data_IF_037477574691
#
_entry.id   IF_037477574691
#
_cell.length_a   1.000
_cell.length_b   1.000
_cell.length_c   1.000
_cell.angle_alpha   90.00
_cell.angle_beta   90.00
_cell.angle_gamma   90.00
#
_symmetry.space_group_name_H-M   'P 1'
#
loop_
_entity.id
_entity.type
_entity.pdbx_description
1 polymer ?
#
# COMPACT_ATOMS: atom_id res chain seq x y z
N UNK A 1 18.78 -30.73 -10.71
CA UNK A 1 19.60 -29.25 -9.89
C UNK A 1 17.63 -28.66 -9.73
N UNK A 2 17.34 -28.48 -8.83
CA UNK A 2 16.58 -28.00 -8.22
C UNK A 2 16.56 -26.14 -7.88
N UNK A 3 16.46 -25.25 -8.51
CA UNK A 3 16.51 -23.87 -8.34
C UNK A 3 15.16 -23.27 -7.08
N UNK A 4 15.18 -23.91 -5.88
CA UNK A 4 14.02 -23.44 -5.25
C UNK A 4 14.65 -21.59 -5.00
N UNK A 5 14.11 -21.17 -4.92
CA UNK A 5 13.60 -19.38 -4.67
C UNK A 5 13.51 -19.34 -3.35
N UNK A 6 14.92 -18.99 -2.49
CA UNK A 6 14.53 -18.88 -1.06
C UNK A 6 13.87 -17.85 -0.28
N UNK A 7 13.20 -17.01 -1.52
CA UNK A 7 12.14 -15.61 -0.73
C UNK A 7 11.03 -15.78 -0.93
N UNK A 8 10.03 -17.24 -1.42
CA UNK A 8 8.88 -16.84 -1.40
C UNK A 8 8.58 -18.37 -0.61
N UNK A 9 7.88 -18.94 0.59
CA UNK A 9 6.97 -19.53 1.09
C UNK A 9 5.56 -19.65 -0.08
N UNK A 10 5.15 -20.85 -0.27
CA UNK A 10 4.06 -20.92 -1.04
C UNK A 10 3.15 -20.04 -0.58
N UNK A 11 2.55 -18.59 -1.10
CA UNK A 11 1.36 -18.15 -1.14
C UNK A 11 0.35 -18.95 -2.02
N UNK A 12 -0.42 -19.55 -1.49
CA UNK A 12 -1.33 -20.38 -1.61
C UNK A 12 -2.53 -19.25 -2.02
N UNK A 13 -2.04 -19.19 -3.67
CA UNK A 13 -3.47 -17.82 -4.28
C UNK A 13 -4.29 -18.43 -4.43
N UNK A 14 -5.68 -18.07 -4.15
CA UNK A 14 -7.14 -18.35 -4.13
C UNK A 14 -7.77 -18.68 -5.68
N UNK A 15 -6.82 -18.66 -6.43
CA UNK A 15 -7.53 -18.44 -8.15
C UNK A 15 -7.15 -19.92 -8.93
N UNK A 16 -7.45 -20.91 -9.49
CA UNK A 16 -7.44 -22.04 -10.30
C UNK A 16 -6.12 -21.80 -11.03
N UNK A 17 -5.25 -22.80 -11.07
CA UNK A 17 -3.95 -22.61 -12.25
C UNK A 17 -4.31 -22.65 -13.19
N UNK A 18 -5.21 -22.79 -14.25
CA UNK A 18 -5.87 -22.72 -15.45
C UNK A 18 -5.68 -21.44 -15.75
N UNK A 19 -6.62 -20.92 -14.57
CA UNK A 19 -7.09 -19.29 -14.46
C UNK A 19 -5.83 -18.09 -14.66
N UNK A 20 -4.81 -18.61 -13.92
CA UNK A 20 -3.32 -18.32 -13.80
C UNK A 20 -3.12 -18.52 -15.03
N UNK A 21 -2.40 -19.11 -15.54
CA UNK A 21 -2.24 -19.06 -16.48
C UNK A 21 -2.47 -18.43 -17.65
N UNK A 22 -3.75 -18.46 -17.68
CA UNK A 22 -4.49 -17.53 -18.82
C UNK A 22 -4.62 -16.13 -18.86
N UNK A 23 -4.39 -15.70 -17.13
CA UNK A 23 -3.53 -14.27 -16.80
C UNK A 23 -2.29 -13.55 -17.29
N UNK A 24 -1.41 -14.69 -18.00
CA UNK A 24 0.24 -14.39 -18.16
C UNK A 24 0.57 -14.09 -19.27
N UNK A 25 -0.50 -14.78 -20.08
CA UNK A 25 -0.37 -14.51 -21.41
C UNK A 25 -0.86 -13.38 -22.29
N UNK A 26 -1.20 -12.41 -21.55
CA UNK A 26 -1.94 -11.18 -22.65
C UNK A 26 -1.71 -10.06 -21.43
N UNK A 27 -1.94 -8.83 -22.22
CA UNK A 27 -2.09 -7.44 -21.50
C UNK A 27 -3.72 -7.33 -20.72
N UNK A 28 -3.86 -6.76 -19.53
CA UNK A 28 -4.86 -6.36 -18.98
C UNK A 28 -5.08 -5.08 -18.87
N UNK A 29 -6.66 -4.22 -19.44
CA UNK A 29 -6.73 -3.14 -19.70
C UNK A 29 -8.06 -3.41 -17.93
N UNK A 30 -7.33 -2.27 -17.07
CA UNK A 30 -8.36 -2.77 -15.61
C UNK A 30 -9.12 -1.33 -15.52
N UNK A 31 -10.09 -1.00 -15.84
CA UNK A 31 -10.96 0.48 -15.90
C UNK A 31 -11.55 0.84 -14.79
N UNK A 32 -11.24 1.99 -14.81
CA UNK A 32 -11.36 2.97 -12.99
C UNK A 32 -12.49 2.42 -12.61
N UNK A 33 -14.02 2.17 -13.18
CA UNK A 33 -15.27 1.96 -12.81
C UNK A 33 -15.06 0.15 -12.04
N UNK A 34 -13.90 -0.61 -12.66
CA UNK A 34 -13.99 -1.66 -12.03
C UNK A 34 -13.18 -2.10 -11.44
N UNK A 35 -12.70 -1.09 -10.69
CA UNK A 35 -11.40 -1.16 -9.32
C UNK A 35 -12.14 -2.43 -8.53
N UNK A 36 -11.59 -3.21 -7.84
CA UNK A 36 -12.16 -4.31 -6.67
C UNK A 36 -12.15 -3.71 -5.38
N UNK A 37 -13.52 -3.32 -4.66
CA UNK A 37 -13.31 -2.95 -3.33
C UNK A 37 -13.09 -4.28 -2.29
N UNK A 38 -13.10 -5.46 -2.79
CA UNK A 38 -12.57 -6.60 -1.50
C UNK A 38 -11.30 -6.58 -0.91
N UNK A 39 -11.10 -5.40 -0.27
CA UNK A 39 -9.88 -5.26 -0.04
C UNK A 39 -10.17 -4.78 1.49
N UNK A 40 -9.02 -4.94 2.34
CA UNK A 40 -9.06 -4.44 3.95
C UNK A 40 -9.12 -3.10 3.79
N UNK A 41 -10.47 -2.76 4.83
CA UNK A 41 -10.78 -1.33 5.16
C UNK A 41 -10.75 -0.98 6.08
N UNK A 42 -10.47 0.25 6.44
CA UNK A 42 -10.04 1.33 7.63
C UNK A 42 -11.14 2.14 7.72
N UNK A 43 -12.01 2.34 9.04
CA UNK A 43 -12.71 3.58 9.21
C UNK A 43 -12.06 5.17 8.47
N UNK A 44 -12.92 5.41 7.85
CA UNK A 44 -12.75 6.74 6.81
C UNK A 44 -11.63 6.35 5.44
N UNK A 45 -11.09 5.15 5.63
CA UNK A 45 -9.68 4.94 4.27
C UNK A 45 -10.71 3.87 3.49
N UNK A 46 -11.00 4.06 1.97
CA UNK A 46 -11.46 3.44 0.77
C UNK A 46 -10.68 2.78 0.19
N UNK A 47 -9.82 1.59 -0.12
CA UNK A 47 -8.88 1.18 -0.86
C UNK A 47 -9.64 0.31 -1.90
N UNK A 48 -8.77 0.08 -2.92
CA UNK A 48 -9.33 -0.44 -4.49
C UNK A 48 -8.39 -1.13 -5.05
N UNK A 49 -8.38 -1.99 -5.16
CA UNK A 49 -7.24 -2.48 -6.27
C UNK A 49 -7.29 -2.65 -7.33
N UNK A 50 -6.75 -2.29 -8.19
CA UNK A 50 -6.43 -2.15 -10.10
C UNK A 50 -5.50 -3.32 -10.34
N UNK A 51 -4.20 -3.60 -9.81
CA UNK A 51 -3.30 -4.70 -10.31
C UNK A 51 -2.89 -5.42 -9.07
N UNK A 52 -3.80 -6.94 -9.17
CA UNK A 52 -3.15 -7.50 -8.20
C UNK A 52 -3.41 -9.30 -8.31
N UNK A 53 -2.51 -10.25 -7.75
CA UNK A 53 -2.66 -11.68 -7.90
C UNK A 53 -3.94 -11.88 -8.56
N UNK A 54 -4.64 -11.98 -7.48
CA UNK A 54 -6.18 -12.30 -8.21
C UNK A 54 -6.91 -11.72 -9.39
N UNK A 55 -6.60 -10.38 -9.52
CA UNK A 55 -7.66 -9.90 -10.77
C UNK A 55 -6.84 -9.82 -11.84
N UNK A 56 -5.65 -9.35 -12.19
CA UNK A 56 -4.51 -9.82 -12.91
C UNK A 56 -3.44 -10.56 -13.53
N UNK A 57 -3.26 -11.45 -12.29
CA UNK A 57 -2.00 -12.29 -12.01
C UNK A 57 -0.91 -11.89 -11.65
N UNK A 58 -0.80 -10.71 -11.14
CA UNK A 58 0.76 -9.92 -10.66
C UNK A 58 0.89 -10.37 -9.61
N UNK A 59 2.44 -10.73 -9.49
CA UNK A 59 3.04 -11.29 -8.50
C UNK A 59 4.08 -10.26 -7.74
N UNK A 60 4.39 -9.78 -8.17
CA UNK A 60 5.36 -8.63 -7.40
C UNK A 60 5.10 -7.33 -7.46
N UNK A 61 3.90 -6.91 -7.87
CA UNK A 61 3.40 -5.52 -7.63
C UNK A 61 1.63 -5.84 -7.54
N UNK A 62 1.18 -4.96 -6.22
CA UNK A 62 -0.06 -4.48 -5.79
C UNK A 62 -0.01 -3.16 -6.59
N UNK A 63 -1.23 -2.85 -7.17
CA UNK A 63 -2.01 -1.54 -7.22
C UNK A 63 -2.90 -0.87 -6.88
N UNK A 64 -3.56 0.01 -6.43
CA UNK A 64 -4.75 0.92 -6.71
C UNK A 64 -4.54 1.69 -5.45
N UNK A 65 -5.61 2.65 -5.35
CA UNK A 65 -6.13 3.86 -5.05
C UNK A 65 -6.32 3.58 -3.44
N UNK A 66 -6.03 4.93 -2.57
CA UNK A 66 -6.96 4.72 -1.12
C UNK A 66 -7.65 6.34 -1.22
N UNK A 67 -8.65 6.18 -0.88
CA UNK A 67 -9.49 7.59 -0.60
C UNK A 67 -9.68 7.73 0.83
N UNK A 68 -8.90 8.63 1.33
CA UNK A 68 -8.90 8.92 2.83
C UNK A 68 -10.15 9.96 2.60
N UNK A 69 -10.94 9.58 4.26
CA UNK A 69 -11.68 10.52 4.04
C UNK A 69 -11.40 11.70 4.57
N UNK A 70 -12.50 12.98 4.77
CA UNK A 70 -11.69 14.38 5.69
C UNK A 70 -11.50 14.06 7.20
N UNK A 71 -10.63 14.50 7.51
CA UNK A 71 -10.08 14.66 9.37
C UNK A 71 -9.73 12.97 9.19
N UNK A 72 -9.37 12.46 8.91
CA UNK A 72 -8.70 10.85 8.78
C UNK A 72 -7.46 10.72 8.86
N UNK A 73 -7.41 10.17 10.16
CA UNK A 73 -5.82 9.16 10.32
C UNK A 73 -5.85 7.84 10.37
N UNK A 74 -4.98 7.45 10.28
CA UNK A 74 -4.60 5.76 9.76
C UNK A 74 -4.27 5.35 11.52
N UNK A 75 -3.94 4.48 11.92
CA UNK A 75 -3.05 4.07 13.14
C UNK A 75 -1.70 4.07 12.92
N UNK A 76 -0.74 4.19 14.19
CA UNK A 76 0.79 3.71 13.75
C UNK A 76 1.05 2.59 13.25
N UNK A 77 1.35 2.23 12.15
CA UNK A 77 1.86 0.96 11.43
C UNK A 77 3.28 1.29 10.58
N UNK A 78 3.46 -0.05 10.85
CA UNK A 78 4.71 -0.54 9.33
C UNK A 78 4.10 -1.24 8.49
N UNK A 79 4.80 -1.37 7.39
CA UNK A 79 4.35 -2.63 5.84
C UNK A 79 4.86 -4.03 5.84
N UNK A 80 5.77 -4.41 7.25
CA UNK A 80 6.71 -5.34 7.50
C UNK A 80 8.13 -4.90 6.12
N UNK A 81 8.08 -6.13 5.50
CA UNK A 81 8.95 -6.33 4.43
C UNK A 81 8.82 -5.41 2.86
N UNK A 82 7.43 -5.32 3.17
CA UNK A 82 6.66 -4.38 2.12
C UNK A 82 7.51 -2.70 1.55
N UNK A 83 7.53 -2.96 0.26
CA UNK A 83 7.85 -1.29 -0.19
C UNK A 83 7.09 -1.04 -0.66
N UNK A 84 6.62 0.18 -0.61
CA UNK A 84 5.06 1.25 -0.95
C UNK A 84 5.42 2.56 -1.40
N UNK A 85 5.10 2.62 -2.89
CA UNK A 85 5.20 4.10 -3.51
C UNK A 85 4.13 4.30 -3.25
N UNK A 86 3.32 5.95 -3.12
CA UNK A 86 2.47 6.79 -2.97
C UNK A 86 2.31 8.16 -3.97
N UNK A 87 1.45 7.99 -5.02
CA UNK A 87 1.24 9.15 -6.00
C UNK A 87 -0.07 9.78 -5.47
N UNK A 88 0.50 11.29 -5.20
CA UNK A 88 -1.35 12.16 -4.74
C UNK A 88 -2.20 12.53 -5.87
N UNK A 89 -3.21 11.97 -6.28
CA UNK A 89 -3.74 12.44 -7.30
C UNK A 89 -4.52 13.71 -6.77
N UNK A 90 -5.25 13.79 -5.79
CA UNK A 90 -5.98 14.96 -5.17
C UNK A 90 -6.31 15.38 -3.31
N UNK A 91 -6.70 16.15 -3.40
CA UNK A 91 -6.23 16.67 -1.89
C UNK A 91 -4.62 16.84 -1.34
N UNK A 92 -4.56 17.05 -0.03
CA UNK A 92 -3.56 17.06 0.40
C UNK A 92 -3.24 16.08 1.72
N UNK A 93 -3.25 15.03 1.40
CA UNK A 93 -2.43 14.13 2.54
C UNK A 93 -1.09 14.64 3.26
N UNK A 94 -1.16 13.78 4.57
CA UNK A 94 0.41 14.18 5.40
C UNK A 94 0.50 12.75 5.58
N UNK A 95 1.91 13.17 5.66
CA UNK A 95 2.54 11.63 6.09
C UNK A 95 3.85 11.97 7.26
N UNK A 96 3.32 10.90 8.34
CA UNK A 96 4.67 11.40 9.53
C UNK A 96 5.11 10.33 9.77
N UNK A 97 6.55 10.20 10.30
CA UNK A 97 6.94 9.35 10.57
C UNK A 97 7.75 10.21 11.64
N UNK A 98 8.89 9.38 12.47
CA UNK A 98 9.74 9.86 13.64
C UNK A 98 10.86 9.62 13.35
N UNK A 99 11.99 10.77 13.22
CA UNK A 99 13.55 10.66 12.86
C UNK A 99 14.57 10.80 13.65
N UNK A 100 13.98 10.45 14.90
CA UNK A 100 14.52 9.55 16.20
C UNK A 100 15.20 11.08 16.88
N UNK A 101 14.22 12.01 17.17
CA UNK A 101 14.36 13.21 17.67
C UNK A 101 12.88 13.78 17.75
N UNK A 102 12.01 13.62 16.88
CA UNK A 102 10.64 14.11 16.92
C UNK A 102 9.84 13.55 15.81
N UNK A 103 8.39 13.77 15.71
CA UNK A 103 7.78 13.35 14.70
C UNK A 103 7.86 14.41 13.23
N UNK A 104 8.23 13.91 12.11
CA UNK A 104 8.04 14.57 11.01
C UNK A 104 7.13 14.32 10.28
N UNK A 105 6.88 15.34 9.64
CA UNK A 105 5.38 15.33 8.61
C UNK A 105 5.80 16.19 7.23
N UNK A 106 5.39 15.22 6.49
CA UNK A 106 6.10 15.17 5.07
C UNK A 106 4.72 15.97 4.45
N UNK A 107 3.94 17.36 4.20
CA UNK A 107 2.80 17.57 3.94
C UNK A 107 3.23 17.60 2.10
N UNK A 108 2.09 16.99 1.62
CA UNK A 108 2.06 16.85 0.00
C UNK A 108 0.83 17.24 -0.95
N UNK A 109 1.08 17.65 -2.18
CA UNK A 109 0.37 18.16 -2.96
C UNK A 109 -0.07 17.33 -4.32
N UNK A 110 -1.33 17.38 -4.56
CA UNK A 110 -1.07 16.56 -5.97
C UNK A 110 -0.38 16.98 -6.99
N UNK A 111 0.00 15.64 -7.28
CA UNK A 111 1.75 15.39 -8.46
C UNK A 111 2.65 14.94 -7.66
N UNK A 112 2.60 14.92 -5.78
CA UNK A 112 4.00 14.14 -5.46
C UNK A 112 3.66 13.16 -5.10
N UNK A 113 5.01 12.71 -4.77
CA UNK A 113 5.07 11.13 -4.56
C UNK A 113 6.06 10.82 -3.26
N UNK A 114 5.74 9.76 -2.44
CA UNK A 114 6.20 9.74 -1.38
C UNK A 114 6.59 7.81 -1.72
N UNK A 115 7.62 7.68 -0.90
CA UNK A 115 8.28 5.71 -0.82
C UNK A 115 8.11 5.69 0.93
N UNK A 116 8.02 4.44 1.31
CA UNK A 116 7.76 4.31 2.61
C UNK A 116 8.55 2.93 2.17
N UNK A 117 9.82 2.91 3.27
CA UNK A 117 11.00 1.82 3.30
C UNK A 117 10.07 0.86 3.71
N UNK A 118 10.44 -0.60 3.62
CA UNK A 118 10.14 -1.16 4.60
C UNK A 118 10.48 -1.10 6.22
N UNK A 119 9.62 -1.60 6.71
CA UNK A 119 9.43 -1.74 8.48
C UNK A 119 9.80 -0.19 9.05
N UNK A 120 9.98 0.86 7.99
CA UNK A 120 9.44 1.93 8.84
C UNK A 120 8.09 2.59 9.30
N UNK A 121 8.07 2.92 10.83
CA UNK A 121 7.05 3.60 11.75
C UNK A 121 6.58 4.63 10.95
N UNK A 122 4.98 4.77 9.97
CA UNK A 122 4.69 5.74 10.06
C UNK A 122 2.57 5.61 9.56
N UNK A 123 1.89 7.17 10.42
CA UNK A 123 0.70 7.03 9.72
C UNK A 123 0.82 7.77 8.62
N UNK A 124 -0.62 7.71 7.83
CA UNK A 124 -1.50 8.55 6.82
C UNK A 124 -2.33 9.35 7.25
N UNK A 125 -2.27 10.82 7.17
CA UNK A 125 -3.76 11.65 7.53
C UNK A 125 -4.18 12.47 6.67
N UNK A 126 -5.27 12.68 6.63
CA UNK A 126 -5.79 13.69 5.89
C UNK A 126 -6.80 14.72 6.75
N UNK A 127 -5.76 15.78 7.39
CA UNK A 127 -6.41 16.91 8.55
C UNK A 127 -6.97 18.03 7.52
N UNK A 128 -7.37 17.60 6.36
CA UNK A 128 -8.89 18.83 6.13
C UNK A 128 -9.63 18.07 6.43
N UNK A 129 -10.80 18.84 7.09
CA UNK A 129 -12.17 18.65 7.30
C UNK A 129 -13.24 18.55 6.48
N UNK A 130 -13.62 19.04 5.57
CA UNK A 130 -13.84 19.26 4.58
C UNK A 130 -13.79 18.40 3.17
N UNK A 131 -12.59 18.15 2.29
CA UNK A 131 -12.13 17.65 1.53
C UNK A 131 -11.57 16.23 1.18
N UNK A 132 -11.82 15.26 0.53
CA UNK A 132 -11.28 14.11 1.05
C UNK A 132 -9.99 13.78 0.11
N UNK A 133 -8.53 13.41 0.56
CA UNK A 133 -7.59 13.02 -0.56
C UNK A 133 -7.52 11.32 -1.10
N UNK A 134 -7.29 11.81 -2.78
CA UNK A 134 -6.97 10.18 -3.03
C UNK A 134 -5.29 10.19 -3.49
N UNK A 135 -5.14 8.64 -3.09
CA UNK A 135 -3.35 8.55 -3.76
C UNK A 135 -3.45 7.12 -4.15
N UNK A 136 -3.27 7.38 -5.61
CA UNK A 136 -2.44 5.50 -5.78
C UNK A 136 -1.37 4.93 -5.26
N UNK A 137 -1.43 3.69 -4.35
CA UNK A 137 -0.24 3.03 -4.00
C UNK A 137 -0.19 1.87 -4.73
N UNK A 138 1.33 1.62 -5.11
CA UNK A 138 1.77 0.27 -5.21
C UNK A 138 2.60 -0.22 -4.24
N UNK A 139 2.89 -1.70 -3.77
CA UNK A 139 3.28 -1.97 -2.62
C UNK A 139 4.65 -2.97 -3.65
N UNK A 140 5.12 -3.83 -3.30
CA UNK A 140 5.90 -4.95 -3.77
C UNK A 140 5.21 -6.59 -3.10
N UNK A 141 4.66 -6.26 -2.32
CA UNK A 141 3.83 -7.84 -1.54
C UNK A 141 2.13 -7.56 -2.20
N UNK A 142 2.03 -9.06 -2.51
CA UNK A 142 0.27 -9.09 -2.86
C UNK A 142 -0.12 -9.34 -1.77
N UNK A 143 0.35 -9.37 -0.24
CA UNK A 143 -0.82 -9.33 0.98
C UNK A 143 -0.41 -7.88 1.48
N UNK A 144 -1.53 -7.48 2.22
CA UNK A 144 -1.57 -6.18 2.73
C UNK A 144 -0.76 -6.64 4.15
N UNK A 145 0.77 -6.28 4.06
CA UNK A 145 0.85 -6.59 5.57
C UNK A 145 0.90 -4.94 5.93
N UNK A 146 0.29 -5.17 7.54
CA UNK A 146 0.10 -4.19 8.92
C UNK A 146 0.40 -4.46 9.61
N UNK A 147 1.28 -3.62 10.52
CA UNK A 147 1.46 -4.12 11.78
C UNK A 147 1.13 -2.59 12.54
N UNK A 148 0.16 -2.87 13.16
CA UNK A 148 -0.21 -1.81 14.11
C UNK A 148 0.88 -1.64 15.58
N UNK A 149 0.96 -0.65 15.88
CA UNK A 149 2.03 0.03 16.49
C UNK A 149 1.29 1.06 17.33
N UNK A 150 1.74 0.60 19.02
CA UNK A 150 1.09 1.92 19.81
C UNK A 150 1.31 3.43 19.82
N UNK A 151 2.83 3.34 19.04
CA UNK A 151 3.57 4.97 18.43
C UNK A 151 4.62 4.57 17.65
N UNK A 152 4.95 6.02 17.24
CA UNK A 152 5.84 5.86 15.89
C UNK A 152 7.20 6.22 16.82
N UNK A 153 8.38 4.95 16.25
CA UNK A 153 9.67 5.40 16.70
C UNK A 153 10.46 5.60 15.30
N UNK A 154 11.78 5.39 15.97
CA UNK A 154 12.66 5.66 14.57
C UNK A 154 13.33 4.45 14.43
N UNK A 155 13.18 3.62 13.05
CA UNK A 155 13.97 2.63 12.71
C UNK A 155 15.32 2.58 12.95
N UNK A 156 15.68 1.99 13.64
CA UNK A 156 17.15 2.19 13.69
C UNK A 156 18.11 1.15 12.20
N UNK A 157 18.78 1.79 11.62
CA UNK A 157 18.87 0.96 10.54
C UNK A 157 19.83 -0.64 10.60
N UNK A 158 20.66 -0.74 11.79
CA UNK A 158 21.26 -1.98 12.49
C UNK A 158 19.79 -3.16 12.52
N UNK A 159 19.33 -2.42 12.51
CA UNK A 159 17.66 -3.30 12.86
C UNK A 159 16.83 -3.81 11.96
N UNK A 160 16.54 -3.11 11.03
CA UNK A 160 16.19 -3.64 9.71
C UNK A 160 16.33 -4.93 8.88
#
# INVERSE_FOLDING_TARGET
MTQHDAFHPDLATSVPEERRRSLRTRLHHVRAAGLDNKTAQTEGMRRLAAISGDLVGSERIWMGETHVGPSTSSDNHHHGESETAIYVVSGHPEFVFHDGVEEIRIKTEPGDYIFVPPFVPHREENPDPNDPAVVVIARSTQEAIVVNLPELYHLDPEES
#
